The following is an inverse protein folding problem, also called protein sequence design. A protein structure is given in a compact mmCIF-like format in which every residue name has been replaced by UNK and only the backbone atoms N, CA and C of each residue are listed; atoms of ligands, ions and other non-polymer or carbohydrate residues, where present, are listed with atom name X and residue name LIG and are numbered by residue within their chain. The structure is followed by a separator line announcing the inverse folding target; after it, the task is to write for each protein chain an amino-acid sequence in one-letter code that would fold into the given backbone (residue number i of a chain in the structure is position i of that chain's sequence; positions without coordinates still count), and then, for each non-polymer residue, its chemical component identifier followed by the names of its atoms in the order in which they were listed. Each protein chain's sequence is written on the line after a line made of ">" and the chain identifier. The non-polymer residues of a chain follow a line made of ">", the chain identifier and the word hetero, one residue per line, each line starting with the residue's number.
data_IF_886647948991
#
_entry.id   IF_886647948991
#
_cell.length_a   1.000
_cell.length_b   1.000
_cell.length_c   1.000
_cell.angle_alpha   90.00
_cell.angle_beta   90.00
_cell.angle_gamma   90.00
#
_symmetry.space_group_name_H-M   'P 1'
#
loop_
_entity.id
_entity.type
_entity.pdbx_description
1 polymer ?
#
# COMPACT_ATOMS: atom_id res chain seq x y z
N UNK A 1 14.28 20.34 -1.38
CA UNK A 1 13.67 21.97 -1.32
C UNK A 1 14.02 22.44 0.44
N UNK A 2 13.06 21.85 1.01
CA UNK A 2 12.75 22.40 2.67
C UNK A 2 14.15 22.58 3.24
N UNK A 3 14.25 21.44 3.35
CA UNK A 3 16.51 21.71 3.91
C UNK A 3 17.14 22.64 3.74
N UNK A 4 17.10 22.38 2.19
CA UNK A 4 18.15 23.96 2.16
C UNK A 4 17.62 25.12 2.46
N UNK A 5 15.98 25.46 1.96
CA UNK A 5 15.58 26.78 2.78
C UNK A 5 15.72 26.94 4.20
N UNK A 6 15.61 25.78 4.97
CA UNK A 6 15.96 25.69 6.69
C UNK A 6 17.19 26.21 7.00
N UNK A 7 18.11 26.04 5.74
CA UNK A 7 19.40 27.13 6.32
C UNK A 7 19.53 28.78 6.03
N UNK A 8 18.64 29.00 5.64
CA UNK A 8 18.39 30.40 5.43
C UNK A 8 17.92 31.61 6.75
N UNK A 9 18.15 32.09 6.91
CA UNK A 9 17.44 32.86 7.84
C UNK A 9 17.76 32.68 9.50
N UNK A 10 19.03 32.17 9.92
CA UNK A 10 19.24 31.43 10.80
C UNK A 10 19.98 32.66 11.90
N UNK A 11 19.89 33.94 11.55
CA UNK A 11 20.73 35.07 12.12
C UNK A 11 19.29 36.16 12.34
N UNK A 12 19.62 37.22 13.10
CA UNK A 12 18.81 38.56 13.52
C UNK A 12 18.57 39.08 12.10
N UNK A 13 19.45 39.24 10.73
CA UNK A 13 19.32 39.95 9.78
C UNK A 13 18.58 38.51 8.28
N UNK A 14 17.52 39.52 8.04
CA UNK A 14 16.98 39.71 6.75
C UNK A 14 17.40 38.80 6.16
N UNK A 15 16.95 37.14 5.77
CA UNK A 15 17.76 36.48 4.36
C UNK A 15 16.62 36.39 3.35
N UNK A 16 16.85 36.12 2.19
CA UNK A 16 16.72 35.64 0.79
C UNK A 16 16.79 34.59 0.46
N UNK A 17 15.88 33.44 -0.35
CA UNK A 17 15.93 32.06 -0.43
C UNK A 17 15.44 32.33 -1.85
N UNK A 18 16.07 31.72 -2.98
CA UNK A 18 15.93 32.58 -4.39
C UNK A 18 15.59 30.77 -5.13
N UNK A 19 14.78 30.48 -5.47
CA UNK A 19 14.39 28.88 -6.07
C UNK A 19 14.18 29.18 -7.36
N UNK A 20 15.28 28.73 -8.57
CA UNK A 20 15.36 28.49 -9.81
C UNK A 20 14.47 27.51 -10.05
N UNK A 21 13.49 27.32 -10.62
CA UNK A 21 12.77 26.32 -12.16
C UNK A 21 12.53 26.80 -13.16
N UNK A 22 12.02 25.69 -14.14
CA UNK A 22 11.47 26.00 -15.18
C UNK A 22 10.16 26.68 -15.20
N UNK A 23 9.51 26.70 -16.42
CA UNK A 23 8.46 27.57 -16.43
C UNK A 23 7.21 27.05 -15.67
N UNK A 24 6.23 27.65 -15.33
CA UNK A 24 5.12 26.73 -14.64
C UNK A 24 4.11 25.77 -15.27
N UNK A 25 4.03 25.91 -16.62
CA UNK A 25 3.44 25.00 -17.47
C UNK A 25 4.03 23.72 -18.17
N UNK A 26 5.69 23.58 -18.02
CA UNK A 26 6.75 22.20 -17.76
C UNK A 26 6.97 21.93 -16.87
N UNK A 27 6.35 21.98 -15.08
CA UNK A 27 6.08 21.27 -14.25
C UNK A 27 5.17 20.41 -14.11
N UNK A 28 5.22 19.22 -13.78
CA UNK A 28 4.46 18.14 -13.31
C UNK A 28 3.50 19.03 -12.06
N UNK A 29 2.10 18.52 -11.85
CA UNK A 29 1.57 19.13 -11.00
C UNK A 29 1.93 18.53 -10.10
N UNK A 30 2.72 17.53 -9.19
CA UNK A 30 3.21 17.69 -7.93
C UNK A 30 4.52 18.73 -7.97
N UNK A 31 5.49 19.15 -9.07
CA UNK A 31 6.38 19.82 -8.95
C UNK A 31 5.86 21.60 -8.14
N UNK A 32 4.51 21.38 -9.10
CA UNK A 32 3.94 22.93 -9.42
C UNK A 32 3.09 22.86 -7.47
N UNK A 33 2.78 21.75 -7.29
CA UNK A 33 2.37 22.17 -5.88
C UNK A 33 3.45 21.87 -4.30
N UNK A 34 4.38 21.77 -4.57
CA UNK A 34 5.56 21.88 -3.70
C UNK A 34 6.03 22.93 -4.05
N UNK A 35 6.03 23.61 -4.78
CA UNK A 35 6.76 25.02 -4.99
C UNK A 35 6.16 26.32 -4.34
N UNK A 36 4.36 25.85 -4.51
CA UNK A 36 3.62 26.39 -4.14
C UNK A 36 3.11 26.69 -2.65
N UNK A 37 3.46 25.37 -2.27
CA UNK A 37 3.76 25.45 -0.83
C UNK A 37 4.79 25.79 0.09
N UNK A 38 5.76 25.57 -0.60
CA UNK A 38 7.21 26.64 -0.47
C UNK A 38 6.99 28.43 -0.18
N UNK A 39 6.09 29.13 -1.06
CA UNK A 39 6.40 29.63 -1.33
C UNK A 39 5.36 30.36 -0.19
N UNK A 40 3.86 29.57 0.28
CA UNK A 40 3.03 29.59 1.35
C UNK A 40 3.12 29.66 2.54
N UNK A 41 4.07 28.81 2.77
CA UNK A 41 4.15 28.19 4.66
C UNK A 41 5.88 29.63 4.88
N UNK A 42 5.91 30.45 3.89
CA UNK A 42 7.47 31.16 4.08
C UNK A 42 7.64 31.69 5.31
N UNK A 43 7.11 31.76 6.56
CA UNK A 43 6.76 31.95 8.06
C UNK A 43 7.59 31.50 8.38
N UNK A 44 8.30 32.29 9.74
CA UNK A 44 9.27 31.56 11.01
C UNK A 44 8.07 30.49 11.92
N UNK A 45 8.51 29.12 11.64
CA UNK A 45 7.98 28.15 12.32
C UNK A 45 6.84 27.38 11.75
N UNK A 46 6.42 27.71 10.31
CA UNK A 46 5.82 26.74 9.64
C UNK A 46 6.25 26.11 8.63
N UNK A 47 7.58 25.05 9.23
CA UNK A 47 8.53 23.90 8.94
C UNK A 47 7.52 22.44 9.15
N UNK A 48 6.33 22.65 10.17
CA UNK A 48 5.70 21.70 10.55
C UNK A 48 4.30 21.31 9.16
N UNK A 49 3.99 22.61 9.18
CA UNK A 49 2.29 22.66 8.07
C UNK A 49 3.18 22.36 6.69
N UNK A 50 4.78 22.59 6.19
CA UNK A 50 5.19 22.58 4.79
C UNK A 50 5.24 20.71 4.76
N UNK A 51 5.90 20.35 6.24
CA UNK A 51 6.24 18.92 6.15
C UNK A 51 4.52 18.16 5.84
N UNK A 52 3.86 18.49 6.37
CA UNK A 52 2.32 18.00 5.94
C UNK A 52 1.82 18.55 4.90
N UNK A 53 2.14 19.25 4.45
CA UNK A 53 1.88 19.84 2.86
C UNK A 53 2.53 18.99 2.06
N UNK A 54 4.44 18.95 2.12
CA UNK A 54 4.99 17.74 1.47
C UNK A 54 4.59 16.29 1.36
N UNK A 55 3.83 15.94 2.67
CA UNK A 55 3.24 14.87 3.20
C UNK A 55 1.84 14.25 1.77
N UNK A 56 1.37 15.61 2.19
CA UNK A 56 -0.56 15.44 1.68
C UNK A 56 0.17 15.24 -0.04
N UNK A 57 0.90 16.07 -0.36
CA UNK A 57 1.04 15.90 -2.05
C UNK A 57 1.77 14.73 -2.54
N UNK A 58 2.67 13.74 -2.06
CA UNK A 58 2.82 12.31 -2.08
C UNK A 58 1.77 11.64 -2.04
N UNK A 59 0.54 12.00 -1.35
CA UNK A 59 -0.51 11.07 -1.30
C UNK A 59 -0.45 9.97 -0.89
N UNK A 60 -1.69 9.15 -0.93
CA UNK A 60 -1.30 7.72 -0.92
C UNK A 60 -0.54 6.56 -0.94
N UNK A 61 0.05 7.06 -1.95
CA UNK A 61 1.29 5.53 -2.75
C UNK A 61 2.32 5.57 -1.72
N UNK A 62 2.42 6.95 -0.69
CA UNK A 62 3.92 6.84 0.17
C UNK A 62 3.08 6.19 1.72
N UNK A 63 1.67 6.81 1.96
CA UNK A 63 1.16 6.63 3.13
C UNK A 63 0.74 5.27 3.63
N UNK A 64 0.39 4.72 2.31
CA UNK A 64 -0.34 3.14 2.41
C UNK A 64 0.99 2.64 2.49
N UNK A 65 1.80 1.93 3.37
CA UNK A 65 2.85 1.03 3.36
C UNK A 65 4.28 1.27 4.29
N UNK A 66 4.71 0.05 4.98
CA UNK A 66 5.97 -0.11 5.97
C UNK A 66 7.02 0.94 5.61
N UNK A 67 7.36 1.85 4.86
CA UNK A 67 7.99 3.02 4.89
C UNK A 67 8.00 4.04 5.56
N UNK A 68 7.26 4.30 5.99
CA UNK A 68 6.69 5.79 6.65
C UNK A 68 7.82 6.40 8.18
N UNK A 69 9.15 5.99 7.55
CA UNK A 69 9.75 6.85 8.59
C UNK A 69 9.87 8.53 8.61
N UNK A 70 8.89 9.44 9.30
CA UNK A 70 9.05 10.05 9.39
C UNK A 70 8.47 11.25 10.18
N UNK A 71 7.34 10.84 10.69
CA UNK A 71 6.25 10.96 11.45
C UNK A 71 6.44 10.60 13.09
N UNK A 72 7.75 12.05 14.08
CA UNK A 72 8.10 11.60 15.20
C UNK A 72 7.19 11.58 16.39
N UNK A 73 6.13 11.82 16.32
CA UNK A 73 4.76 12.34 17.62
C UNK A 73 4.46 10.68 18.05
N UNK A 74 3.62 10.21 17.02
CA UNK A 74 2.64 8.50 17.23
C UNK A 74 3.14 7.55 17.06
N UNK A 75 5.16 7.55 16.38
CA UNK A 75 5.78 6.84 15.35
C UNK A 75 5.09 4.96 16.72
N UNK A 76 5.68 5.56 17.99
CA UNK A 76 6.33 4.43 18.69
C UNK A 76 5.24 3.43 18.88
N UNK A 77 4.34 3.75 18.97
CA UNK A 77 2.93 2.66 19.10
C UNK A 77 2.43 1.60 17.63
N UNK A 78 2.24 3.06 16.62
CA UNK A 78 2.08 1.92 15.66
C UNK A 78 3.28 1.19 14.78
N UNK A 79 4.37 1.75 15.58
CA UNK A 79 6.28 0.65 14.47
C UNK A 79 5.80 -0.35 15.28
N UNK A 80 5.61 -0.16 17.06
CA UNK A 80 5.50 -1.60 17.87
C UNK A 80 4.57 -2.43 17.29
N UNK A 81 2.94 -2.33 17.02
CA UNK A 81 2.32 -3.00 16.75
C UNK A 81 2.57 -3.28 15.25
N UNK A 82 3.10 -2.71 14.24
CA UNK A 82 3.86 -3.53 13.11
C UNK A 82 4.80 -4.73 13.43
N UNK A 83 5.90 -4.43 13.95
CA UNK A 83 6.86 -5.23 14.71
C UNK A 83 6.24 -6.55 15.06
N UNK A 84 5.26 -6.26 15.99
CA UNK A 84 4.68 -7.20 16.82
C UNK A 84 3.74 -7.98 15.83
N UNK A 85 3.15 -7.77 15.10
CA UNK A 85 2.23 -8.17 13.52
C UNK A 85 3.52 -8.65 12.91
N UNK A 86 3.95 -8.40 12.60
CA UNK A 86 5.69 -9.71 12.04
C UNK A 86 6.31 -10.59 13.21
N UNK A 87 6.31 -10.22 14.05
CA UNK A 87 6.57 -11.34 14.88
C UNK A 87 5.57 -12.30 15.05
N UNK A 88 4.29 -11.90 15.42
CA UNK A 88 3.51 -12.97 15.03
C UNK A 88 2.97 -13.82 14.03
N UNK A 89 3.52 -13.28 12.73
CA UNK A 89 3.17 -13.47 11.50
C UNK A 89 4.40 -14.95 11.26
N UNK A 90 5.45 -14.61 12.01
CA UNK A 90 6.87 -16.00 12.23
C UNK A 90 7.13 -16.46 13.09
N UNK A 91 6.30 -16.46 14.14
CA UNK A 91 5.71 -17.28 15.13
C UNK A 91 4.85 -18.17 14.54
N UNK A 92 4.05 -18.05 13.90
CA UNK A 92 3.02 -18.99 13.18
C UNK A 92 3.51 -19.77 12.51
N UNK A 93 3.97 -19.41 11.16
CA UNK A 93 5.09 -19.98 9.97
C UNK A 93 5.83 -20.88 10.69
N UNK A 94 6.76 -21.12 11.74
CA UNK A 94 7.29 -21.47 12.65
C UNK A 94 6.44 -22.41 13.20
N UNK A 95 6.03 -22.59 13.97
CA UNK A 95 4.78 -23.78 14.27
C UNK A 95 4.22 -24.49 13.19
N UNK A 96 3.77 -23.84 12.08
CA UNK A 96 3.22 -24.65 10.58
C UNK A 96 4.48 -25.29 10.12
N UNK A 97 5.70 -25.01 10.33
CA UNK A 97 6.63 -25.44 10.19
C UNK A 97 7.20 -26.99 10.39
N UNK A 98 7.15 -26.83 12.00
CA UNK A 98 7.31 -27.53 13.17
C UNK A 98 6.23 -28.79 12.73
N UNK A 99 4.97 -28.59 12.35
CA UNK A 99 3.86 -29.32 12.41
C UNK A 99 4.13 -30.11 11.08
N UNK A 100 4.03 -29.50 9.71
CA UNK A 100 4.86 -30.14 9.13
C UNK A 100 5.60 -30.97 8.55
N UNK A 101 6.83 -30.64 9.89
CA UNK A 101 8.36 -31.79 9.87
C UNK A 101 7.70 -32.95 10.63
N UNK A 102 6.94 -33.02 11.93
CA UNK A 102 6.37 -34.19 12.12
C UNK A 102 5.42 -34.70 11.65
N UNK A 103 4.34 -34.32 10.95
CA UNK A 103 3.61 -34.71 9.47
C UNK A 103 4.36 -35.91 8.50
N UNK A 104 5.66 -35.23 8.05
CA UNK A 104 6.25 -35.84 7.29
C UNK A 104 7.07 -37.05 8.11
N UNK A 105 7.12 -37.02 9.04
CA UNK A 105 8.04 -37.97 10.05
C UNK A 105 7.39 -39.09 10.41
N UNK A 106 5.81 -38.70 10.32
CA UNK A 106 4.68 -39.49 10.71
C UNK A 106 4.17 -40.35 9.69
N UNK A 107 4.46 -40.09 8.40
CA UNK A 107 3.43 -40.64 6.77
C UNK A 107 2.18 -40.29 7.06
N UNK A 108 1.36 -38.96 8.16
CA UNK A 108 0.41 -38.07 7.93
C UNK A 108 0.45 -37.54 6.40
N UNK A 109 -0.70 -37.27 5.74
CA UNK A 109 -0.95 -36.33 5.27
C UNK A 109 -1.58 -35.21 5.42
N UNK A 110 -0.51 -34.39 5.20
CA UNK A 110 -0.52 -32.85 5.48
C UNK A 110 -2.27 -32.57 5.15
N UNK A 111 -3.15 -32.33 6.23
CA UNK A 111 -4.17 -31.58 5.82
C UNK A 111 -4.28 -30.56 5.37
N UNK A 112 -5.78 -29.88 4.58
CA UNK A 112 -5.34 -28.68 4.27
C UNK A 112 -5.69 -27.65 5.18
N UNK A 113 -6.35 -28.32 6.25
CA UNK A 113 -7.16 -27.42 7.62
C UNK A 113 -5.83 -26.54 8.34
N UNK A 114 -4.24 -27.27 8.19
CA UNK A 114 -3.15 -26.41 9.06
C UNK A 114 -2.94 -25.02 8.45
N UNK A 115 -3.67 -25.06 7.38
CA UNK A 115 -3.59 -23.31 6.79
C UNK A 115 -4.64 -22.98 6.77
N UNK A 116 -5.57 -23.12 7.38
CA UNK A 116 -7.01 -22.31 7.66
C UNK A 116 -6.14 -21.10 8.46
N UNK A 117 -6.97 -19.98 8.23
CA UNK A 117 -6.29 -18.85 8.66
C UNK A 117 -4.59 -18.68 9.00
N UNK A 118 -3.72 -18.68 8.57
CA UNK A 118 -2.45 -18.84 7.96
C UNK A 118 -2.02 -17.62 7.27
N UNK A 119 -1.49 -16.02 7.97
CA UNK A 119 -1.32 -15.23 7.21
C UNK A 119 0.03 -15.16 6.92
N UNK A 120 0.63 -15.50 5.41
CA UNK A 120 2.09 -15.39 5.27
C UNK A 120 2.51 -14.05 5.09
N UNK A 121 2.02 -13.03 5.04
CA UNK A 121 2.64 -11.94 4.79
C UNK A 121 1.87 -10.61 6.30
N UNK A 122 2.72 -9.76 6.99
CA UNK A 122 2.33 -9.08 7.93
C UNK A 122 0.96 -7.95 7.16
N UNK A 123 1.80 -7.54 5.90
CA UNK A 123 1.08 -6.53 5.42
C UNK A 123 1.87 -6.29 3.79
N UNK A 124 1.06 -5.78 2.87
CA UNK A 124 1.47 -5.45 1.59
C UNK A 124 1.60 -4.34 0.93
N UNK A 125 3.22 -3.78 0.59
CA UNK A 125 3.07 -2.35 0.10
C UNK A 125 2.63 -2.80 -1.43
N UNK A 126 1.65 -1.34 -1.21
CA UNK A 126 1.25 -0.57 -2.82
C UNK A 126 1.82 0.35 -3.17
N UNK A 127 2.50 0.28 -4.58
CA UNK A 127 3.13 1.20 -5.06
C UNK A 127 2.63 1.58 -6.20
N UNK A 128 1.61 2.84 -6.76
CA UNK A 128 0.95 3.12 -7.70
C UNK A 128 1.99 4.75 -8.49
N UNK A 129 1.69 4.82 -9.93
CA UNK A 129 1.45 5.97 -10.22
C UNK A 129 0.53 6.32 -10.52
N UNK A 130 -0.66 5.62 -10.10
CA UNK A 130 -2.20 7.08 -10.11
C UNK A 130 -1.99 7.93 -9.10
N UNK A 131 -2.69 8.97 -9.48
CA UNK A 131 -3.22 10.18 -8.65
C UNK A 131 -3.92 9.82 -7.59
N UNK A 132 -3.72 9.32 -6.70
CA UNK A 132 -4.90 9.17 -5.43
C UNK A 132 -4.71 9.75 -4.27
N UNK A 133 -5.26 10.67 -4.44
CA UNK A 133 -5.19 12.04 -3.17
C UNK A 133 -6.26 12.01 -3.37
N UNK A 134 -6.35 12.42 -1.62
CA UNK A 134 -8.14 13.53 -1.37
C UNK A 134 -8.06 14.52 -2.01
N UNK A 135 -8.93 15.24 -3.04
CA UNK A 135 -9.05 16.24 -3.45
C UNK A 135 -8.91 17.56 -2.21
N UNK A 136 -8.57 19.04 -2.80
CA UNK A 136 -8.11 19.92 -2.18
C UNK A 136 -9.41 20.49 -1.58
N UNK A 137 -10.36 20.43 -2.96
CA UNK A 137 -11.80 20.94 -2.95
C UNK A 137 -12.65 20.17 -2.18
N UNK A 138 -12.60 18.85 -2.31
CA UNK A 138 -13.54 18.13 -1.31
C UNK A 138 -13.47 18.26 0.24
N UNK A 139 -11.81 18.19 0.45
CA UNK A 139 -11.43 18.56 1.85
C UNK A 139 -10.15 19.75 1.95
N UNK A 140 -10.76 21.05 2.12
CA UNK A 140 -9.51 22.11 2.16
C UNK A 140 -8.50 21.99 3.47
N UNK A 141 -8.49 21.59 4.47
CA UNK A 141 -7.66 21.00 5.61
C UNK A 141 -6.97 19.95 5.54
N UNK A 142 -5.59 20.41 5.66
CA UNK A 142 -4.68 19.41 5.19
C UNK A 142 -4.28 18.65 6.55
N UNK A 143 -4.46 18.95 7.89
CA UNK A 143 -4.36 18.38 8.85
C UNK A 143 -5.51 17.14 8.67
N UNK A 144 -6.68 17.47 8.74
CA UNK A 144 -7.49 16.92 8.06
C UNK A 144 -7.58 15.49 7.26
N UNK A 145 -6.85 15.88 6.28
CA UNK A 145 -6.71 15.07 5.27
C UNK A 145 -5.20 13.95 5.17
N UNK A 146 -4.77 14.05 6.47
CA UNK A 146 -3.83 13.29 6.93
C UNK A 146 -4.15 12.90 7.98
N UNK A 147 -5.21 13.13 8.70
CA UNK A 147 -5.96 12.29 9.39
C UNK A 147 -6.83 10.87 8.87
N UNK A 148 -7.70 11.43 7.88
CA UNK A 148 -8.32 10.76 7.01
C UNK A 148 -7.14 9.57 6.32
N UNK A 149 -6.16 9.93 5.36
CA UNK A 149 -5.62 8.69 5.45
C UNK A 149 -4.82 8.06 6.31
N UNK A 150 -4.53 8.11 7.33
CA UNK A 150 -3.98 6.95 8.41
C UNK A 150 -5.14 6.56 8.89
N UNK A 151 -6.51 7.02 8.89
CA UNK A 151 -7.73 5.96 8.70
C UNK A 151 -8.16 4.95 7.95
N UNK A 152 -7.58 5.72 6.64
CA UNK A 152 -7.79 4.74 5.60
C UNK A 152 -7.15 3.56 5.65
N UNK A 153 -5.61 4.18 6.11
CA UNK A 153 -4.55 3.10 6.23
C UNK A 153 -5.21 1.74 7.56
N UNK A 154 -5.77 2.35 8.26
CA UNK A 154 -6.39 1.50 9.38
C UNK A 154 -7.43 0.42 9.15
N UNK A 155 -8.31 0.72 8.09
CA UNK A 155 -9.12 -0.02 8.10
C UNK A 155 -8.93 -1.36 7.76
N UNK A 156 -9.77 -2.50 7.81
CA UNK A 156 -9.56 -3.60 8.07
C UNK A 156 -10.55 -5.05 7.99
N UNK A 157 -11.58 -4.30 7.68
CA UNK A 157 -12.92 -5.06 7.18
C UNK A 157 -14.09 -3.94 5.92
N UNK A 158 -14.51 -4.79 5.20
CA UNK A 158 -15.62 -3.95 4.57
C UNK A 158 -16.72 -3.75 5.43
N UNK A 159 -17.46 -3.47 6.45
CA UNK A 159 -17.75 -3.23 7.20
C UNK A 159 -17.18 -1.56 7.76
N UNK A 160 -15.89 -1.86 8.58
CA UNK A 160 -15.33 -0.35 8.74
C UNK A 160 -15.47 0.38 7.05
N UNK A 161 -14.91 0.21 5.93
CA UNK A 161 -15.18 0.95 4.99
C UNK A 161 -16.31 1.12 4.15
N UNK A 162 -17.31 0.63 4.97
CA UNK A 162 -18.72 1.30 4.44
C UNK A 162 -19.33 2.19 5.63
N UNK A 163 -18.79 2.51 7.13
CA UNK A 163 -18.56 2.76 7.71
C UNK A 163 -18.07 4.36 8.14
N UNK A 164 -17.12 4.21 7.14
CA UNK A 164 -16.19 5.58 6.58
C UNK A 164 -16.55 6.61 5.49
N UNK A 165 -17.24 5.28 4.73
CA UNK A 165 -18.10 6.11 3.36
C UNK A 165 -19.17 7.10 3.72
N UNK A 166 -19.86 6.27 4.66
CA UNK A 166 -21.05 6.89 5.21
C UNK A 166 -20.49 7.98 5.57
N UNK A 167 -19.91 8.20 6.94
CA UNK A 167 -19.48 9.48 7.74
C UNK A 167 -18.92 10.65 6.51
N UNK A 168 -17.80 10.01 5.79
CA UNK A 168 -17.13 11.23 4.51
C UNK A 168 -18.54 11.74 3.99
N UNK A 169 -19.19 10.68 3.66
CA UNK A 169 -20.34 11.47 2.75
C UNK A 169 -21.95 12.41 3.74
N UNK A 170 -21.76 12.01 4.61
CA UNK A 170 -22.37 13.14 5.65
C UNK A 170 -21.27 14.57 6.16
N UNK A 171 -20.27 14.29 6.09
CA UNK A 171 -19.47 15.64 6.61
C UNK A 171 -19.39 16.50 5.39
N UNK A 172 -18.77 15.89 4.32
CA UNK A 172 -18.32 16.10 3.09
C UNK A 172 -18.93 16.25 1.96
N UNK A 173 -20.02 15.50 1.76
CA UNK A 173 -20.80 15.53 0.96
C UNK A 173 -20.32 13.98 0.16
N UNK A 174 -21.16 13.42 -1.48
CA UNK A 174 -21.08 12.65 -2.05
C UNK A 174 -18.99 12.44 -2.09
N UNK A 175 -18.71 10.93 -2.09
CA UNK A 175 -16.87 10.93 -2.14
C UNK A 175 -16.90 11.07 -4.14
N UNK A 176 -15.80 11.87 -4.25
CA UNK A 176 -15.04 11.77 -5.46
C UNK A 176 -14.04 10.45 -5.75
N UNK A 177 -14.46 10.32 -7.03
CA UNK A 177 -13.42 9.22 -7.77
C UNK A 177 -12.14 8.70 -7.08
N UNK A 178 -11.23 9.91 -6.90
CA UNK A 178 -9.99 9.52 -6.32
C UNK A 178 -9.94 9.08 -4.94
N UNK A 179 -10.74 9.50 -3.79
CA UNK A 179 -11.37 8.70 -3.08
C UNK A 179 -11.93 7.54 -2.36
N UNK A 180 -12.56 7.09 -3.53
CA UNK A 180 -13.10 5.98 -3.75
C UNK A 180 -12.37 4.76 -4.27
N UNK A 181 -11.13 5.49 -5.22
CA UNK A 181 -10.15 4.46 -6.13
C UNK A 181 -8.82 4.37 -4.86
N UNK A 182 -9.11 5.55 -3.56
CA UNK A 182 -8.29 5.29 -2.68
C UNK A 182 -8.76 4.05 -1.65
N UNK A 183 -10.01 3.83 -1.79
CA UNK A 183 -10.76 2.32 -0.83
C UNK A 183 -10.29 0.99 -1.55
N UNK A 184 -10.13 1.30 -2.91
CA UNK A 184 -9.84 0.04 -3.65
C UNK A 184 -8.56 -0.13 -3.60
N UNK A 185 -7.39 0.46 -3.43
CA UNK A 185 -6.18 0.20 -2.63
C UNK A 185 -6.35 -0.77 -1.55
N UNK A 186 -7.00 -0.26 -0.42
CA UNK A 186 -7.06 -1.26 0.21
C UNK A 186 -7.45 -2.07 0.38
N UNK A 187 -8.40 -2.04 -0.55
CA UNK A 187 -8.98 -4.03 -0.52
C UNK A 187 -8.42 -4.62 -1.53
N UNK A 188 -7.20 -3.97 -2.15
CA UNK A 188 -6.07 -4.80 -2.99
C UNK A 188 -4.69 -5.33 -2.17
N UNK A 189 -4.71 -4.52 -0.99
CA UNK A 189 -3.96 -4.33 0.30
C UNK A 189 -4.39 -6.01 0.82
N UNK A 190 -5.39 -5.95 0.81
CA UNK A 190 -6.06 -7.05 1.97
C UNK A 190 -6.05 -8.67 0.81
N UNK A 191 -6.50 -8.21 -0.20
CA UNK A 191 -6.45 -9.29 -1.39
C UNK A 191 -4.80 -10.42 -1.25
N UNK A 192 -4.14 -8.93 -2.00
CA UNK A 192 -2.80 -9.27 -1.77
C UNK A 192 -2.03 -10.17 -0.47
N UNK A 193 -2.37 -9.62 0.76
CA UNK A 193 -1.71 -10.42 1.87
C UNK A 193 -2.29 -11.56 1.71
N UNK A 194 -3.44 -11.52 2.01
CA UNK A 194 -4.47 -13.16 1.68
C UNK A 194 -3.65 -14.26 0.54
N UNK A 195 -3.03 -13.78 -0.39
CA UNK A 195 -2.64 -14.46 -1.59
C UNK A 195 -0.96 -14.46 -1.42
N UNK A 196 -0.44 -14.17 0.48
CA UNK A 196 0.85 -14.06 0.23
C UNK A 196 2.07 -13.16 -0.39
N UNK A 197 1.47 -11.75 -0.92
CA UNK A 197 2.33 -11.01 -1.34
C UNK A 197 2.53 -9.72 -0.83
N UNK A 198 3.49 -9.50 -0.73
CA UNK A 198 4.41 -8.61 0.12
C UNK A 198 4.63 -7.67 -0.63
N UNK A 199 4.93 -7.25 -2.24
CA UNK A 199 4.58 -6.16 -2.66
C UNK A 199 3.51 -5.90 -4.05
N UNK A 200 2.75 -4.86 -4.55
CA UNK A 200 2.00 -4.95 -5.63
C UNK A 200 2.55 -2.99 -6.18
N UNK A 201 3.14 -3.75 -7.76
CA UNK A 201 3.36 -2.32 -8.81
C UNK A 201 2.47 -2.14 -9.17
N UNK A 202 2.02 -1.44 -9.51
CA UNK A 202 0.80 -0.46 -10.50
C UNK A 202 1.17 0.59 -11.25
N UNK A 203 2.34 0.07 -12.01
CA UNK A 203 2.77 1.53 -12.92
C UNK A 203 2.41 1.40 -14.11
N UNK A 204 2.83 2.29 -15.44
CA UNK A 204 2.57 2.61 -16.76
C UNK A 204 1.40 1.20 -17.43
N UNK A 205 0.59 1.32 -16.24
CA UNK A 205 -0.72 0.28 -17.09
C UNK A 205 0.01 -1.22 -16.92
N UNK A 206 0.92 -1.46 -15.84
CA UNK A 206 0.92 -2.89 -15.61
C UNK A 206 1.17 -3.49 -14.07
N UNK A 207 0.73 -4.32 -13.90
CA UNK A 207 0.87 -4.69 -12.42
C UNK A 207 1.91 -5.68 -12.37
N UNK A 208 2.94 -5.61 -11.32
CA UNK A 208 3.75 -6.24 -10.97
C UNK A 208 3.72 -7.01 -9.31
N UNK A 209 3.14 -8.12 -9.02
CA UNK A 209 3.14 -8.31 -7.87
C UNK A 209 4.44 -9.40 -7.24
N UNK A 210 4.89 -9.57 -6.15
CA UNK A 210 5.99 -9.99 -6.13
C UNK A 210 5.36 -10.93 -4.25
N UNK A 211 5.69 -12.51 -4.37
CA UNK A 211 5.12 -12.96 -3.29
C UNK A 211 6.20 -12.55 -2.19
N UNK A 212 6.05 -13.23 -0.95
CA UNK A 212 7.38 -13.60 0.04
C UNK A 212 8.51 -14.23 -0.27
N UNK A 213 9.70 -13.31 0.34
CA UNK A 213 11.12 -13.19 0.30
C UNK A 213 11.75 -14.37 -0.01
N UNK A 214 11.40 -15.18 1.44
CA UNK A 214 11.85 -16.33 1.69
C UNK A 214 11.17 -17.31 1.06
N UNK A 215 12.17 -18.12 0.06
CA UNK A 215 11.77 -19.49 -0.56
C UNK A 215 11.52 -20.23 -0.06
N UNK A 216 12.25 -20.66 1.35
CA UNK A 216 12.07 -21.41 2.23
C UNK A 216 10.59 -21.51 2.89
N UNK A 217 9.61 -20.31 3.35
CA UNK A 217 8.11 -20.34 3.56
C UNK A 217 7.47 -21.34 2.97
N UNK A 218 6.63 -22.02 4.40
CA UNK A 218 5.64 -22.39 4.19
C UNK A 218 4.31 -21.90 3.30
N UNK A 219 4.67 -20.85 2.79
CA UNK A 219 3.17 -20.44 1.80
C UNK A 219 3.82 -21.25 0.72
N UNK A 220 5.23 -21.59 -0.27
CA UNK A 220 5.36 -22.30 -1.13
C UNK A 220 4.80 -23.58 -1.28
N UNK A 221 4.40 -24.19 -0.06
CA UNK A 221 3.83 -25.29 0.00
C UNK A 221 2.13 -25.43 0.36
N UNK A 222 1.48 -24.52 0.39
CA UNK A 222 -0.14 -23.68 1.15
C UNK A 222 -0.22 -24.45 0.04
N UNK A 223 -1.70 -24.84 0.17
CA UNK A 223 -2.98 -24.89 -1.24
C UNK A 223 -3.42 -23.33 -1.83
N UNK A 224 -3.11 -22.52 -1.40
CA UNK A 224 -3.09 -20.75 -1.98
C UNK A 224 -2.01 -21.21 -2.62
N UNK A 225 -0.84 -21.18 -2.86
CA UNK A 225 0.19 -21.00 -3.74
C UNK A 225 -0.03 -21.94 -4.89
N UNK A 226 -0.47 -23.04 -4.55
CA UNK A 226 -0.62 -24.56 -5.55
C UNK A 226 -2.10 -23.58 -6.34
N UNK A 227 -3.24 -23.20 -6.23
CA UNK A 227 -3.84 -22.47 -6.45
C UNK A 227 -3.77 -21.08 -7.30
N UNK A 228 -2.63 -20.07 -6.68
CA UNK A 228 -2.03 -19.14 -7.79
C UNK A 228 -1.41 -20.06 -9.13
N UNK A 229 -0.70 -20.77 -9.12
CA UNK A 229 -0.36 -21.66 -10.29
C UNK A 229 -1.29 -22.07 -10.59
N UNK A 230 -2.11 -22.94 -10.71
CA UNK A 230 -3.00 -23.43 -11.51
C UNK A 230 -3.48 -22.27 -12.02
N UNK A 231 -4.20 -21.33 -11.79
CA UNK A 231 -4.75 -19.99 -12.45
C UNK A 231 -4.19 -19.44 -12.86
N UNK A 232 -2.50 -19.22 -12.62
CA UNK A 232 -1.58 -18.68 -13.82
C UNK A 232 -1.57 -19.60 -15.18
N UNK A 233 -1.07 -20.77 -14.88
CA UNK A 233 -1.35 -22.16 -15.85
C UNK A 233 -2.61 -21.96 -17.07
N UNK A 234 -4.05 -21.78 -16.13
CA UNK A 234 -5.46 -21.73 -17.02
C UNK A 234 -5.69 -20.77 -17.56
N UNK A 235 -5.69 -19.67 -16.56
CA UNK A 235 -6.75 -18.58 -17.08
C UNK A 235 -5.61 -17.54 -17.32
N UNK A 236 -4.24 -17.39 -16.83
CA UNK A 236 -3.51 -16.09 -17.31
C UNK A 236 -2.33 -16.58 -18.06
N UNK A 237 -2.32 -17.65 -18.97
CA UNK A 237 -0.89 -18.01 -19.65
C UNK A 237 -0.95 -17.41 -20.38
N UNK A 238 -1.38 -16.23 -21.06
CA UNK A 238 -1.07 -15.65 -22.50
C UNK A 238 -1.02 -13.71 -21.58
N UNK A 239 -1.38 -13.77 -20.50
CA UNK A 239 -1.17 -12.44 -19.94
C UNK A 239 -0.99 -12.47 -18.74
N UNK A 240 -0.42 -13.28 -18.21
CA UNK A 240 0.84 -13.11 -16.98
C UNK A 240 2.11 -13.87 -17.36
N UNK A 241 2.93 -12.85 -16.58
CA UNK A 241 4.43 -13.41 -16.84
C UNK A 241 4.82 -14.00 -15.39
N UNK A 242 5.40 -15.13 -15.06
CA UNK A 242 6.10 -15.45 -14.36
C UNK A 242 7.56 -15.26 -13.89
N UNK A 243 7.88 -14.48 -13.28
CA UNK A 243 9.69 -14.77 -13.13
C UNK A 243 10.09 -14.59 -11.99
N UNK A 244 11.49 -14.77 -12.18
CA UNK A 244 12.28 -15.37 -10.62
C UNK A 244 13.58 -14.42 -10.66
N UNK A 245 13.31 -13.47 -9.99
CA UNK A 245 14.89 -12.53 -10.15
C UNK A 245 15.26 -11.98 -8.84
N UNK A 246 16.59 -12.01 -8.47
CA UNK A 246 17.42 -12.17 -7.57
C UNK A 246 16.51 -12.88 -6.07
N UNK A 247 16.26 -14.26 -6.39
CA UNK A 247 15.54 -15.28 -5.36
C UNK A 247 14.10 -14.65 -5.05
N UNK A 248 13.49 -13.22 -5.90
CA UNK A 248 12.17 -12.99 -5.37
C UNK A 248 11.26 -13.93 -6.51
N UNK A 249 10.14 -14.22 -6.24
CA UNK A 249 8.75 -14.49 -7.25
C UNK A 249 8.06 -13.51 -7.73
N UNK A 250 7.93 -13.28 -8.55
CA UNK A 250 6.93 -12.42 -9.14
C UNK A 250 6.11 -12.90 -9.96
N UNK A 251 4.59 -12.17 -9.99
CA UNK A 251 3.75 -12.11 -11.60
C UNK A 251 3.79 -11.20 -11.82
N UNK A 252 3.97 -10.83 -13.46
CA UNK A 252 3.81 -9.52 -14.06
C UNK A 252 2.64 -9.61 -15.23
N UNK A 253 1.94 -9.05 -15.28
CA UNK A 253 0.53 -8.36 -15.55
C UNK A 253 0.55 -7.12 -16.69
N UNK A 254 -0.14 -7.17 -17.71
CA UNK A 254 -0.31 -6.10 -19.00
C UNK A 254 -1.48 -5.52 -19.48
N UNK A 255 -1.57 -3.68 -19.75
CA UNK A 255 -2.79 -3.72 -19.58
C UNK A 255 -3.84 -3.95 -18.32
N UNK A 256 -3.06 -3.19 -17.10
CA UNK A 256 -3.99 -2.86 -15.78
C UNK A 256 -3.81 -1.32 -15.68
N UNK A 257 -5.21 -0.65 -15.83
CA UNK A 257 -5.11 0.64 -15.54
C UNK A 257 -5.59 1.27 -14.61
N UNK A 258 -6.18 0.35 -13.74
CA UNK A 258 -7.35 0.71 -13.09
C UNK A 258 -6.78 -0.16 -11.58
N UNK A 259 -6.88 0.84 -10.40
CA UNK A 259 -7.13 0.05 -9.02
C UNK A 259 -8.03 -1.52 -9.55
N UNK A 260 -9.17 -1.20 -9.49
CA UNK A 260 -10.03 -2.47 -9.78
C UNK A 260 -10.05 -3.20 -11.07
N UNK A 261 -9.44 -2.85 -11.80
CA UNK A 261 -9.22 -4.33 -12.34
C UNK A 261 -7.82 -5.19 -12.12
N UNK A 262 -6.92 -4.32 -11.39
CA UNK A 262 -5.88 -5.25 -9.93
C UNK A 262 -6.70 -6.03 -9.40
N UNK A 263 -7.66 -5.12 -8.58
CA UNK A 263 -7.95 -6.34 -7.64
C UNK A 263 -9.26 -7.66 -7.96
N UNK A 264 -9.60 -6.80 -9.20
CA UNK A 264 -10.22 -8.45 -9.95
C UNK A 264 -9.39 -9.24 -10.67
N UNK A 265 -8.11 -9.29 -10.92
CA UNK A 265 -7.25 -10.15 -10.97
C UNK A 265 -6.86 -10.57 -9.78
N UNK A 266 -6.26 -10.35 -9.44
CA UNK A 266 -5.80 -10.84 -7.91
C UNK A 266 -6.94 -11.54 -7.39
N UNK A 267 -8.58 -11.38 -7.24
CA UNK A 267 -9.56 -12.18 -7.01
C UNK A 267 -9.33 -13.40 -7.34
N UNK A 268 -9.05 -13.17 -9.02
CA UNK A 268 -9.37 -14.70 -9.88
C UNK A 268 -8.07 -15.14 -9.61
N UNK A 269 -7.21 -14.78 -9.63
CA UNK A 269 -6.00 -15.89 -8.87
C UNK A 269 -5.77 -16.74 -7.65
N UNK A 270 -6.68 -16.26 -6.53
CA UNK A 270 -6.97 -16.97 -5.46
C UNK A 270 -8.09 -17.44 -5.40
N UNK A 271 -9.18 -17.77 -6.01
CA UNK A 271 -10.41 -18.68 -6.23
C UNK A 271 -10.06 -19.32 -6.78
N UNK A 272 -10.69 -20.51 -6.19
CA UNK A 272 -11.36 -21.90 -7.34
C UNK A 272 -12.54 -21.21 -8.03
N UNK A 273 -12.78 -22.51 -9.11
CA UNK A 273 -13.88 -21.89 -10.11
C UNK A 273 -14.97 -21.52 -9.42
N UNK A 274 -15.28 -21.80 -8.55
CA UNK A 274 -16.76 -21.94 -7.58
C UNK A 274 -17.32 -21.21 -6.37
N UNK A 275 -15.77 -20.06 -6.50
CA UNK A 275 -15.73 -19.50 -5.01
C UNK A 275 -15.68 -18.42 -5.56
N UNK A 276 -15.79 -17.35 -6.86
CA UNK A 276 -15.66 -16.17 -7.13
C UNK A 276 -16.83 -15.20 -6.36
N UNK A 277 -16.17 -14.61 -5.51
CA UNK A 277 -17.80 -13.83 -4.91
C UNK A 277 -17.93 -12.52 -5.39
N UNK A 278 -19.67 -12.55 -5.82
CA UNK A 278 -20.13 -11.48 -6.46
C UNK A 278 -20.23 -10.27 -6.12
N UNK A 279 -19.00 -9.95 -6.54
CA UNK A 279 -19.09 -8.02 -6.33
C UNK A 279 -19.95 -7.14 -6.52
#
# INVERSE_FOLDING_TARGET
>A
MHQLRGRVGRSNKKAFCYIFAPAPETLTDEARRRLKAIEDFSELGSGLNLSLQDLDIRGAGNLLGAEQSGFIGDLGFETYQKILDEALVELKESELENEMMESKDSQKEINADIFENVRFVADCHVDTDMELLIPDDYIENVPERINLYRRIDSLQDEAAISAFDSELTDRFGPMPQPVTELLQVVRLRWVAVSLGMEKVLLKNGKMTVYFVADQKSAFYQSPIFYTILNNVQRRFRSTCQMQEKNGKLSLAFENVKSVEKALQLLGKLGFAENDAPVV
#
